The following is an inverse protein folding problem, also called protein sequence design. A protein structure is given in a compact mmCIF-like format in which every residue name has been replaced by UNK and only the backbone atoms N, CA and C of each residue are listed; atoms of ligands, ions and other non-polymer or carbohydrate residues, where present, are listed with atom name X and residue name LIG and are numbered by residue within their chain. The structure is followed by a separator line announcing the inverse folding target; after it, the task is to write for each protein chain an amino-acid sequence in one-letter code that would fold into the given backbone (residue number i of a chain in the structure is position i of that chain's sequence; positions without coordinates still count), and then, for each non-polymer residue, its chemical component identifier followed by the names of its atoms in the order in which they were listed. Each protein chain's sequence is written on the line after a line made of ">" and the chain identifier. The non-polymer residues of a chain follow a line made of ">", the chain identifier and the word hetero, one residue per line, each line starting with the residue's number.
data_IF_967379109438
#
_entry.id   IF_967379109438
#
_cell.length_a   1.000
_cell.length_b   1.000
_cell.length_c   1.000
_cell.angle_alpha   90.00
_cell.angle_beta   90.00
_cell.angle_gamma   90.00
#
_symmetry.space_group_name_H-M   'P 1'
#
loop_
_entity.id
_entity.type
_entity.pdbx_description
1 polymer ?
#
# COMPACT_ATOMS: atom_id res chain seq x y z
N UNK A 1 -14.54 -10.99 16.65
CA UNK A 1 -13.91 -9.68 16.36
C UNK A 1 -12.76 -9.17 16.69
N UNK A 2 -11.49 -8.97 16.24
CA UNK A 2 -10.76 -7.96 17.11
C UNK A 2 -10.36 -7.33 16.21
N UNK A 3 -10.77 -5.77 17.13
CA UNK A 3 -9.93 -4.48 16.59
C UNK A 3 -8.96 -4.01 16.40
N UNK A 4 -7.83 -3.59 15.94
CA UNK A 4 -6.82 -2.22 16.59
C UNK A 4 -7.13 -1.69 17.73
N UNK A 5 -6.37 -1.80 18.76
CA UNK A 5 -7.07 -1.27 20.02
C UNK A 5 -6.39 0.40 19.72
N UNK A 6 -6.98 1.32 19.99
CA UNK A 6 -7.02 2.61 20.30
C UNK A 6 -6.23 3.20 21.73
N UNK A 7 -5.04 3.72 21.23
CA UNK A 7 -4.30 4.26 22.36
C UNK A 7 -4.19 5.15 22.62
N UNK A 8 -4.71 6.28 22.05
CA UNK A 8 -4.68 7.61 22.47
C UNK A 8 -5.36 7.51 23.85
N UNK A 9 -6.67 7.06 24.29
CA UNK A 9 -6.99 7.09 25.60
C UNK A 9 -6.82 6.25 26.49
N UNK A 10 -5.35 5.88 26.28
CA UNK A 10 -4.97 4.91 27.80
C UNK A 10 -3.96 6.06 28.07
N UNK A 11 -4.45 5.63 29.76
CA UNK A 11 -3.49 6.25 30.77
C UNK A 11 -2.32 5.55 30.85
N UNK A 12 -1.07 5.85 30.17
CA UNK A 12 -0.06 5.45 30.23
C UNK A 12 0.43 5.60 32.02
N UNK A 13 0.56 4.34 32.46
CA UNK A 13 1.19 4.37 33.45
C UNK A 13 2.43 5.09 33.66
N UNK A 14 2.74 5.51 34.71
CA UNK A 14 4.05 6.70 34.66
C UNK A 14 5.40 5.40 34.64
N UNK A 15 5.30 4.18 34.83
CA UNK A 15 6.40 3.38 34.20
C UNK A 15 6.62 3.54 32.71
N UNK A 16 5.83 3.16 32.07
CA UNK A 16 5.54 3.09 30.57
C UNK A 16 5.74 4.40 29.99
N UNK A 17 5.68 5.62 31.08
CA UNK A 17 6.26 7.11 30.87
C UNK A 17 7.83 7.10 31.09
N UNK A 18 8.53 5.97 31.68
CA UNK A 18 9.85 5.64 31.98
C UNK A 18 10.50 4.92 31.42
N UNK A 19 9.27 3.95 30.71
CA UNK A 19 9.55 2.96 29.42
C UNK A 19 9.61 3.90 27.74
N UNK A 20 9.62 5.39 27.60
CA UNK A 20 9.67 6.11 26.57
C UNK A 20 11.36 6.22 26.43
N UNK A 21 12.48 6.01 27.64
CA UNK A 21 14.04 5.37 27.44
C UNK A 21 14.35 3.88 27.05
N UNK A 22 13.62 3.55 26.89
CA UNK A 22 13.26 2.23 26.05
C UNK A 22 13.36 1.77 24.56
N UNK A 23 14.11 2.20 23.60
CA UNK A 23 14.14 1.27 22.10
C UNK A 23 13.40 0.78 22.11
N UNK A 24 12.79 0.40 21.05
CA UNK A 24 11.93 -0.42 20.51
C UNK A 24 10.46 -0.41 21.21
N UNK A 25 9.76 0.43 22.19
CA UNK A 25 8.50 0.54 22.69
C UNK A 25 7.57 1.38 21.94
N UNK A 26 8.03 1.89 21.22
CA UNK A 26 6.97 2.55 20.16
C UNK A 26 6.74 1.74 18.87
N UNK A 27 7.77 0.86 18.23
CA UNK A 27 7.96 -0.15 17.41
C UNK A 27 6.99 -0.89 17.53
N UNK A 28 7.23 -1.40 18.89
CA UNK A 28 6.21 -2.65 19.09
C UNK A 28 4.65 -2.58 19.49
N UNK A 29 4.38 -1.14 20.06
CA UNK A 29 2.90 -1.08 19.61
C UNK A 29 2.60 -0.77 17.86
N UNK A 30 3.30 -0.18 17.65
CA UNK A 30 2.98 -0.02 16.14
C UNK A 30 2.50 -1.21 15.34
N UNK A 31 3.65 -2.64 15.78
CA UNK A 31 3.93 -3.75 14.96
C UNK A 31 2.26 -4.35 15.80
N UNK A 32 2.37 -4.16 16.96
CA UNK A 32 0.92 -4.69 17.94
C UNK A 32 -0.26 -4.27 16.76
N UNK A 33 -0.11 -2.98 16.17
CA UNK A 33 -1.62 -2.05 15.70
C UNK A 33 -1.47 -2.68 14.41
N UNK A 34 -0.60 -3.09 13.59
CA UNK A 34 -0.52 -3.10 12.43
C UNK A 34 -1.35 -4.91 12.12
N UNK A 35 -0.38 -5.70 13.42
CA UNK A 35 -0.74 -7.21 13.54
C UNK A 35 -2.10 -7.52 13.73
N UNK A 36 -3.03 -6.54 14.40
CA UNK A 36 -4.21 -6.48 14.44
C UNK A 36 -4.99 -6.13 13.28
N UNK A 37 -4.61 -4.91 12.33
CA UNK A 37 -5.25 -4.54 11.38
C UNK A 37 -5.10 -5.82 10.28
N UNK A 38 -4.13 -6.56 10.17
CA UNK A 38 -4.12 -7.74 9.31
C UNK A 38 -4.95 -8.92 9.51
N UNK A 39 -5.60 -9.32 11.05
CA UNK A 39 -6.41 -10.43 10.97
C UNK A 39 -7.37 -10.41 9.99
N UNK A 40 -7.47 -11.81 9.66
CA UNK A 40 -8.77 -11.96 9.09
C UNK A 40 -9.92 -11.41 9.09
N UNK A 41 -10.23 -11.21 10.63
CA UNK A 41 -11.79 -11.07 11.50
C UNK A 41 -11.77 -9.17 11.59
N UNK A 42 -10.72 -8.69 11.22
CA UNK A 42 -10.98 -7.27 10.96
C UNK A 42 -12.06 -6.54 10.41
N UNK A 43 -12.82 -6.15 10.71
CA UNK A 43 -13.85 -5.61 10.36
C UNK A 43 -13.43 -3.70 10.50
N UNK A 44 -12.66 -3.29 10.48
CA UNK A 44 -12.72 -1.96 10.23
C UNK A 44 -11.60 -1.30 9.12
N UNK A 45 -11.61 -0.39 9.19
CA UNK A 45 -10.58 0.24 7.86
C UNK A 45 -10.71 1.99 8.53
N UNK A 46 -9.55 2.22 7.77
CA UNK A 46 -9.55 3.69 7.66
C UNK A 46 -10.73 4.75 7.31
N UNK A 47 -11.36 6.13 8.29
CA UNK A 47 -11.80 6.88 7.70
C UNK A 47 -11.69 7.92 6.44
N UNK A 48 -10.03 7.99 6.80
CA UNK A 48 -9.18 9.35 5.32
C UNK A 48 -8.71 8.36 3.90
N UNK A 49 -9.28 8.90 3.08
CA UNK A 49 -9.16 8.25 1.52
C UNK A 49 -7.97 8.94 1.15
N UNK A 50 -7.15 8.51 0.96
CA UNK A 50 -6.10 8.81 0.41
C UNK A 50 -6.09 8.61 -1.77
N UNK A 51 -6.65 9.83 -2.25
CA UNK A 51 -6.28 9.35 -3.61
C UNK A 51 -7.36 8.40 -4.34
N UNK A 52 -8.98 9.11 -3.55
CA UNK A 52 -10.00 8.23 -4.04
C UNK A 52 -11.06 9.20 -3.38
N UNK A 53 -11.83 8.07 -3.11
CA UNK A 53 -13.31 8.24 -2.27
C UNK A 53 -14.03 7.13 -1.97
N UNK A 54 -15.05 7.59 -0.58
CA UNK A 54 -15.79 6.35 -0.25
C UNK A 54 -16.55 5.62 -1.77
N UNK A 55 -16.96 6.42 -2.78
CA UNK A 55 -18.13 6.02 -3.71
C UNK A 55 -16.92 4.98 -4.43
N UNK A 56 -15.83 5.19 -4.59
CA UNK A 56 -14.95 3.92 -4.82
C UNK A 56 -14.91 2.69 -4.40
N UNK A 57 -14.69 3.00 -3.17
CA UNK A 57 -14.73 1.72 -1.96
C UNK A 57 -15.98 0.88 -2.24
N UNK A 58 -16.83 1.30 -2.28
CA UNK A 58 -18.22 0.73 -2.51
C UNK A 58 -18.64 0.56 -3.86
N UNK A 59 -17.61 1.14 -5.16
CA UNK A 59 -17.78 -0.06 -6.74
C UNK A 59 -16.48 -1.01 -6.40
N UNK A 60 -15.90 -0.62 -5.95
CA UNK A 60 -14.68 -1.63 -5.07
C UNK A 60 -15.73 -2.64 -4.47
N UNK A 61 -16.70 -3.37 -4.10
CA UNK A 61 -17.74 -4.19 -3.69
C UNK A 61 -17.63 -4.03 -2.13
N UNK A 62 -17.02 -2.58 -1.14
CA UNK A 62 -17.49 -2.83 -0.01
C UNK A 62 -18.42 -2.40 0.21
N UNK A 63 -18.83 -2.71 1.64
CA UNK A 63 -19.37 -2.57 2.44
C UNK A 63 -19.46 -1.66 3.64
N UNK A 64 -19.54 -0.30 3.21
CA UNK A 64 -19.31 0.77 4.54
C UNK A 64 -20.22 0.70 5.83
N UNK A 65 -19.53 0.95 7.07
CA UNK A 65 -20.53 0.86 8.11
C UNK A 65 -20.32 2.17 9.03
N UNK A 66 -20.71 2.79 10.21
CA UNK A 66 -20.60 3.45 10.65
C UNK A 66 -19.01 3.64 11.14
N UNK A 67 -18.88 5.46 11.42
CA UNK A 67 -17.43 5.68 12.38
C UNK A 67 -17.53 5.25 13.65
N UNK A 68 -16.22 4.87 13.88
CA UNK A 68 -16.35 4.61 15.55
C UNK A 68 -16.50 5.24 16.47
N UNK A 69 -17.66 5.49 17.47
CA UNK A 69 -17.61 6.77 18.10
C UNK A 69 -16.48 6.56 19.14
N UNK A 70 -15.74 5.71 19.83
CA UNK A 70 -14.30 5.00 20.54
C UNK A 70 -13.18 5.50 19.50
N UNK A 71 -13.54 5.57 18.39
CA UNK A 71 -11.90 5.68 17.54
C UNK A 71 -12.35 6.51 16.35
N UNK A 72 -12.81 7.96 16.03
CA UNK A 72 -12.82 8.49 15.08
C UNK A 72 -11.83 8.34 13.53
N UNK A 73 -10.93 7.73 13.63
CA UNK A 73 -9.99 7.28 13.24
C UNK A 73 -10.06 6.03 11.83
N UNK A 74 -11.01 5.64 12.54
CA UNK A 74 -11.86 4.02 11.96
C UNK A 74 -13.34 3.90 11.58
N UNK A 75 -13.92 3.28 10.51
CA UNK A 75 -15.05 3.18 10.51
C UNK A 75 -15.25 1.50 10.42
N UNK A 76 -16.53 0.90 10.14
CA UNK A 76 -16.84 -0.14 10.13
C UNK A 76 -16.87 -0.64 8.57
N UNK A 77 -16.14 -1.81 8.46
CA UNK A 77 -16.39 -1.55 6.93
C UNK A 77 -16.17 -3.91 6.45
N UNK A 78 -17.07 -4.28 5.74
CA UNK A 78 -16.67 -5.50 4.87
C UNK A 78 -15.95 -5.52 3.76
N UNK A 79 -15.15 -6.40 3.66
CA UNK A 79 -14.21 -6.63 2.68
C UNK A 79 -14.97 -7.12 1.41
N UNK A 80 -14.94 -6.86 0.13
CA UNK A 80 -15.73 -7.92 -0.76
C UNK A 80 -15.14 -9.73 -0.98
N UNK A 81 -16.29 -10.14 -1.21
CA UNK A 81 -15.81 -11.79 -1.30
C UNK A 81 -14.76 -12.13 -1.83
N UNK A 82 -13.62 -13.19 -1.07
CA UNK A 82 -12.34 -13.24 -1.36
C UNK A 82 -11.53 -12.78 -1.13
N UNK A 83 -11.28 -10.95 -0.98
CA UNK A 83 -10.43 -10.53 -0.51
C UNK A 83 -10.12 -10.31 1.25
N UNK A 84 -8.71 -9.93 1.06
CA UNK A 84 -7.70 -10.79 2.25
C UNK A 84 -6.55 -9.41 2.56
N UNK A 85 -6.37 -9.50 3.25
CA UNK A 85 -5.33 -8.28 4.42
C UNK A 85 -3.90 -9.30 4.15
N UNK A 86 -3.17 -8.44 4.05
CA UNK A 86 -1.62 -8.82 3.97
C UNK A 86 -1.01 -8.41 4.91
N UNK A 87 0.15 -8.90 5.39
CA UNK A 87 0.92 -7.92 6.29
C UNK A 87 2.38 -7.30 4.77
N UNK A 88 2.85 -6.35 5.26
CA UNK A 88 3.75 -5.99 4.16
C UNK A 88 5.56 -6.39 4.58
N UNK A 89 5.51 -6.50 5.52
CA UNK A 89 6.81 -6.73 6.51
C UNK A 89 7.10 -5.43 7.48
N UNK A 90 6.28 -3.92 6.93
CA UNK A 90 6.70 -2.82 7.76
C UNK A 90 5.96 -2.63 8.76
N UNK A 91 5.66 -2.25 10.07
CA UNK A 91 4.94 -2.11 11.15
C UNK A 91 4.70 -1.59 10.85
N UNK A 92 3.95 -0.60 10.03
CA UNK A 92 2.41 0.53 9.99
C UNK A 92 1.68 0.28 8.74
N UNK A 93 2.23 -0.42 8.02
CA UNK A 93 1.34 -0.77 6.38
C UNK A 93 0.74 -1.86 6.52
N UNK A 94 -0.61 -2.57 5.62
CA UNK A 94 -1.23 -3.52 5.20
C UNK A 94 -1.77 -3.55 4.15
N UNK A 95 -1.85 -4.34 3.28
CA UNK A 95 -2.45 -4.62 1.93
C UNK A 95 -3.74 -4.86 1.98
N UNK A 96 -4.88 -4.39 1.30
CA UNK A 96 -5.94 -5.93 0.96
C UNK A 96 -5.68 -5.58 -0.63
N UNK A 97 -5.44 -7.30 -0.74
CA UNK A 97 -4.90 -7.97 -1.78
C UNK A 97 -6.87 -8.73 -2.44
N UNK A 98 -7.03 -8.82 -3.57
CA UNK A 98 -8.33 -9.10 -4.11
C UNK A 98 -8.15 -10.81 -4.25
N UNK A 99 -9.19 -11.37 -4.56
CA UNK A 99 -8.97 -12.91 -4.62
C UNK A 99 -7.92 -13.47 -5.44
N UNK A 100 -7.55 -12.72 -6.75
CA UNK A 100 -6.02 -12.91 -7.52
C UNK A 100 -5.27 -12.63 -6.68
N UNK A 101 -4.99 -12.12 -5.47
CA UNK A 101 -4.27 -11.44 -4.73
C UNK A 101 -3.28 -10.58 -5.29
N UNK A 102 -4.34 -9.74 -6.21
CA UNK A 102 -3.39 -8.58 -7.13
C UNK A 102 -3.50 -7.41 -5.79
N UNK A 103 -2.67 -6.25 -5.28
CA UNK A 103 -2.77 -5.34 -4.25
C UNK A 103 -4.21 -4.41 -5.09
N UNK A 104 -5.37 -3.68 -4.11
CA UNK A 104 -6.28 -3.13 -4.45
C UNK A 104 -6.17 -1.86 -3.41
N UNK A 105 -5.73 -2.23 -2.44
CA UNK A 105 -5.71 -1.17 -1.08
C UNK A 105 -4.28 -0.86 0.08
N UNK A 106 -3.98 0.41 -0.23
CA UNK A 106 -2.71 0.01 1.06
C UNK A 106 -3.59 0.79 2.19
N UNK A 107 -3.33 0.21 3.38
CA UNK A 107 -3.50 0.93 4.15
C UNK A 107 -2.00 1.26 5.31
N UNK A 108 -2.26 2.51 5.66
CA UNK A 108 -1.34 3.29 6.35
C UNK A 108 -1.75 3.33 8.48
N UNK A 109 -1.48 2.61 8.90
CA UNK A 109 -1.52 2.65 10.26
C UNK A 109 -0.59 2.88 11.62
N UNK A 110 -0.61 4.31 11.67
CA UNK A 110 0.52 4.22 12.93
C UNK A 110 -0.28 4.46 14.67
N UNK A 111 -0.11 3.65 15.22
CA UNK A 111 -0.95 3.10 16.58
C UNK A 111 -0.36 3.52 17.62
N UNK A 112 0.49 5.04 17.53
CA UNK A 112 1.51 5.56 18.37
C UNK A 112 0.49 6.78 19.32
N UNK A 113 0.65 6.44 20.44
CA UNK A 113 -0.49 7.44 21.29
C UNK A 113 -0.25 8.93 21.72
N UNK A 114 0.54 8.96 20.84
CA UNK A 114 1.18 10.81 21.00
C UNK A 114 0.95 11.24 19.02
N UNK A 115 0.97 10.36 18.31
CA UNK A 115 0.86 10.73 16.83
C UNK A 115 -0.03 9.65 16.05
N UNK A 116 -1.42 9.00 16.49
CA UNK A 116 -2.35 8.22 16.25
C UNK A 116 -2.55 8.44 14.49
N UNK A 117 -2.14 8.59 13.41
CA UNK A 117 -2.29 8.50 12.10
C UNK A 117 -3.20 6.60 11.50
N UNK A 118 -4.50 6.85 10.63
CA UNK A 118 -5.04 5.74 10.09
C UNK A 118 -5.34 6.47 8.66
N UNK A 119 -4.46 6.30 7.46
CA UNK A 119 -5.48 6.06 6.26
C UNK A 119 -5.19 5.12 5.11
N UNK A 120 -5.66 5.18 4.33
CA UNK A 120 -6.46 4.23 2.56
C UNK A 120 -5.90 4.90 1.68
N UNK A 121 -5.35 4.13 0.86
CA UNK A 121 -5.30 4.80 -0.83
C UNK A 121 -5.59 3.59 -1.27
N UNK A 122 -6.49 4.10 -2.51
CA UNK A 122 -6.96 3.51 -3.46
C UNK A 122 -5.84 2.61 -4.55
N UNK A 123 -5.45 1.61 -4.72
CA UNK A 123 -4.49 1.34 -5.59
C UNK A 123 -5.01 1.28 -7.24
N UNK A 124 -4.23 2.27 -8.12
CA UNK A 124 -4.65 2.58 -9.91
C UNK A 124 -3.90 1.53 -10.46
N UNK A 125 -4.26 1.01 -11.57
CA UNK A 125 -3.62 -0.12 -12.65
C UNK A 125 -1.89 0.33 -12.38
N UNK A 126 -1.71 1.76 -12.63
CA UNK A 126 -0.77 2.00 -12.62
C UNK A 126 0.20 1.85 -11.41
N UNK A 127 -0.28 2.13 -10.29
CA UNK A 127 0.34 1.40 -9.18
C UNK A 127 0.18 0.45 -8.75
N UNK A 128 -0.81 -0.56 -8.90
CA UNK A 128 -0.39 -2.21 -9.38
C UNK A 128 0.77 -2.74 -10.05
N UNK A 129 1.00 -1.82 -11.59
CA UNK A 129 2.33 -2.60 -12.42
C UNK A 129 3.72 -1.85 -11.43
N UNK A 130 3.31 -0.85 -10.78
CA UNK A 130 4.82 -0.24 -10.26
C UNK A 130 5.16 -1.60 -9.39
N UNK A 131 4.00 -1.89 -8.17
CA UNK A 131 4.26 -2.90 -7.20
C UNK A 131 4.89 -4.35 -8.26
N UNK A 132 4.28 -4.48 -9.08
CA UNK A 132 4.96 -5.80 -10.05
C UNK A 132 6.18 -5.78 -10.78
N UNK A 133 6.29 -4.43 -11.23
CA UNK A 133 7.68 -3.63 -11.26
C UNK A 133 8.72 -4.14 -10.53
N UNK A 134 8.34 -3.54 -9.28
CA UNK A 134 9.66 -3.66 -8.09
C UNK A 134 9.40 -4.67 -7.24
N UNK A 135 8.28 -5.68 -7.89
CA UNK A 135 8.60 -7.57 -6.85
C UNK A 135 9.08 -8.33 -8.21
N UNK A 136 9.56 -7.75 -9.09
CA UNK A 136 9.59 -8.94 -10.47
C UNK A 136 8.56 -9.93 -10.57
N UNK A 137 6.98 -9.16 -10.38
CA UNK A 137 6.36 -10.44 -10.57
C UNK A 137 5.35 -9.97 -12.19
N UNK A 138 4.65 -10.95 -12.63
CA UNK A 138 4.43 -11.31 -14.15
C UNK A 138 2.50 -9.98 -13.85
N UNK A 139 1.88 -9.06 -14.02
CA UNK A 139 0.94 -8.88 -13.49
C UNK A 139 -0.40 -9.79 -14.07
N UNK A 140 -1.16 -10.07 -12.85
CA UNK A 140 -2.61 -10.45 -13.53
C UNK A 140 -3.40 -10.35 -13.79
N UNK A 141 -3.90 -9.74 -15.28
CA UNK A 141 -4.92 -9.37 -15.92
C UNK A 141 -6.37 -9.93 -15.74
N UNK A 142 -7.17 -8.90 -15.64
CA UNK A 142 -9.00 -9.36 -15.86
C UNK A 142 -9.06 -8.42 -16.93
N UNK A 143 -10.20 -9.09 -17.37
CA UNK A 143 -10.83 -8.42 -18.48
C UNK A 143 -11.79 -7.28 -18.10
N UNK A 144 -11.41 -6.73 -16.87
CA UNK A 144 -12.14 -5.77 -15.89
C UNK A 144 -11.73 -4.14 -15.61
N UNK A 145 -10.78 -4.57 -14.34
CA UNK A 145 -9.96 -3.91 -13.80
C UNK A 145 -8.48 -3.47 -14.55
N UNK A 146 -7.44 -5.24 -14.61
CA UNK A 146 -6.33 -4.87 -14.97
C UNK A 146 -6.67 -5.25 -16.37
N UNK A 147 -7.49 -4.39 -17.37
CA UNK A 147 -7.07 -4.91 -18.51
C UNK A 147 -5.62 -4.90 -19.51
N UNK A 148 -5.93 -5.72 -20.46
CA UNK A 148 -4.56 -5.70 -21.31
C UNK A 148 -4.15 -4.49 -22.21
N UNK A 149 -5.38 -3.32 -22.09
CA UNK A 149 -5.11 -1.81 -22.59
C UNK A 149 -4.16 -1.32 -21.19
N UNK A 150 -4.60 -1.16 -20.29
CA UNK A 150 -4.95 -0.79 -19.23
C UNK A 150 -3.09 -1.01 -18.62
N UNK A 151 -3.07 -2.51 -18.47
CA UNK A 151 -1.61 -2.99 -18.17
C UNK A 151 -0.58 -2.16 -19.39
N UNK A 152 -0.98 -2.20 -20.48
CA UNK A 152 -0.05 -1.92 -21.63
C UNK A 152 0.50 -0.21 -21.00
N UNK A 153 -0.76 0.46 -20.93
CA UNK A 153 -0.86 2.29 -20.68
C UNK A 153 0.70 2.23 -19.47
N UNK A 154 -0.22 1.84 -18.16
CA UNK A 154 0.56 1.62 -17.12
C UNK A 154 1.47 1.32 -17.89
N UNK A 155 2.18 0.22 -18.03
CA UNK A 155 3.76 0.00 -18.48
C UNK A 155 4.50 1.08 -19.53
N UNK A 156 3.83 1.48 -20.17
CA UNK A 156 4.17 3.01 -21.51
C UNK A 156 4.59 4.36 -20.57
N UNK A 157 3.43 4.31 -19.62
CA UNK A 157 3.86 5.37 -18.64
C UNK A 157 4.77 5.31 -17.72
N UNK A 158 5.63 3.82 -16.73
CA UNK A 158 6.06 3.71 -16.10
C UNK A 158 8.08 4.00 -16.89
N UNK A 159 7.54 3.46 -18.18
CA UNK A 159 8.99 3.51 -18.66
C UNK A 159 9.48 5.06 -19.65
N UNK A 160 8.10 5.69 -19.73
CA UNK A 160 8.54 7.39 -19.77
C UNK A 160 8.58 8.25 -18.90
N UNK A 161 8.30 8.01 -17.62
CA UNK A 161 8.62 8.45 -16.76
C UNK A 161 10.33 8.39 -16.04
N UNK A 162 10.78 7.00 -16.30
CA UNK A 162 12.32 6.86 -16.19
C UNK A 162 13.21 7.53 -17.39
N UNK A 163 12.05 7.32 -18.24
CA UNK A 163 13.39 7.91 -19.48
C UNK A 163 13.58 9.92 -19.56
N UNK A 164 12.38 10.46 -18.50
CA UNK A 164 12.32 11.85 -18.42
C UNK A 164 13.09 12.16 -17.26
N UNK A 165 13.28 11.19 -16.55
CA UNK A 165 14.49 11.28 -15.10
C UNK A 165 16.13 10.54 -15.31
N UNK A 166 16.35 10.15 -16.46
CA UNK A 166 17.43 9.65 -16.72
C UNK A 166 18.30 10.90 -17.46
N UNK A 167 17.71 11.92 -18.09
CA UNK A 167 19.01 12.95 -18.31
C UNK A 167 19.52 13.55 -17.13
N UNK A 168 18.58 13.52 -16.05
CA UNK A 168 18.81 14.56 -14.43
C UNK A 168 20.42 13.75 -14.56
N UNK A 169 20.47 12.59 -14.36
CA UNK A 169 21.39 12.19 -13.40
C UNK A 169 22.40 11.89 -14.97
N UNK A 170 22.68 11.86 -16.61
CA UNK A 170 23.24 11.84 -17.43
C UNK A 170 24.04 12.71 -16.99
N UNK A 171 23.30 14.20 -16.70
CA UNK A 171 24.35 15.43 -16.82
C UNK A 171 25.28 15.98 -16.11
N UNK A 172 25.81 14.60 -14.54
CA UNK A 172 26.42 14.72 -13.65
C UNK A 172 27.32 13.94 -13.80
N UNK A 173 28.54 14.32 -13.46
CA UNK A 173 29.89 13.59 -13.68
C UNK A 173 29.92 12.92 -12.31
N UNK A 174 29.49 12.60 -11.39
CA UNK A 174 29.68 11.67 -10.38
C UNK A 174 28.91 10.13 -10.34
N UNK A 175 30.13 9.59 -9.08
CA UNK A 175 29.28 7.87 -9.02
C UNK A 175 28.41 7.67 -8.92
N UNK A 176 27.52 8.75 -7.90
CA UNK A 176 26.05 8.22 -8.04
C UNK A 176 25.59 8.47 -9.24
N UNK A 177 25.15 9.42 -9.81
CA UNK A 177 24.53 9.80 -10.84
C UNK A 177 25.04 8.64 -11.97
N UNK A 178 26.37 7.77 -11.89
CA UNK A 178 26.39 6.65 -13.18
C UNK A 178 26.21 5.35 -12.79
N UNK A 179 25.70 5.38 -11.51
CA UNK A 179 24.80 4.12 -10.91
C UNK A 179 23.31 4.10 -11.00
N UNK A 180 22.99 5.31 -10.92
CA UNK A 180 21.21 5.76 -10.45
C UNK A 180 21.33 5.68 -12.56
N UNK A 181 22.52 5.78 -13.32
CA UNK A 181 22.00 5.63 -14.86
C UNK A 181 22.04 4.67 -15.10
N UNK A 182 22.59 3.55 -14.74
CA UNK A 182 23.00 2.14 -14.82
C UNK A 182 21.56 1.23 -14.66
N UNK A 183 21.06 1.35 -13.82
CA UNK A 183 19.78 1.29 -12.64
C UNK A 183 19.25 1.82 -13.57
N UNK A 184 18.24 2.93 -13.79
CA UNK A 184 17.27 3.79 -14.73
C UNK A 184 17.10 3.06 -16.14
N UNK A 185 18.47 2.40 -16.46
CA UNK A 185 18.33 1.97 -17.76
C UNK A 185 18.07 0.17 -17.59
N UNK A 186 18.45 -0.32 -16.59
CA UNK A 186 17.83 -1.61 -16.46
C UNK A 186 16.51 -1.87 -15.57
N UNK A 187 15.78 -0.67 -15.76
CA UNK A 187 14.18 -0.61 -14.79
C UNK A 187 13.69 -0.36 -16.75
N UNK A 188 13.98 0.51 -17.19
CA UNK A 188 13.56 0.56 -18.24
C UNK A 188 13.57 -0.51 -19.42
N UNK A 189 14.87 -1.35 -19.82
CA UNK A 189 14.55 -2.75 -20.34
C UNK A 189 13.65 -3.80 -19.26
N UNK A 190 13.83 -3.53 -17.74
CA UNK A 190 12.77 -4.69 -17.47
C UNK A 190 11.25 -4.84 -17.82
N UNK A 191 11.06 -3.27 -17.83
CA UNK A 191 9.69 -2.51 -18.18
C UNK A 191 9.40 -2.71 -19.60
N UNK A 192 10.54 -2.77 -20.79
CA UNK A 192 10.16 -3.64 -22.22
C UNK A 192 9.92 -4.78 -21.90
N UNK A 193 11.04 -5.53 -21.44
CA UNK A 193 10.56 -7.22 -21.99
C UNK A 193 9.33 -7.08 -21.02
N UNK A 194 8.70 -7.10 -20.07
CA UNK A 194 7.38 -7.03 -19.63
C UNK A 194 6.41 -6.93 -20.63
N UNK A 195 6.44 -5.84 -21.20
CA UNK A 195 5.22 -5.02 -22.00
C UNK A 195 5.38 -6.31 -23.29
N UNK A 196 6.48 -6.86 -23.77
CA UNK A 196 6.27 -7.31 -24.98
C UNK A 196 6.10 -9.25 -24.35
N UNK A 197 6.31 -9.44 -23.17
CA UNK A 197 4.85 -10.70 -22.77
C UNK A 197 4.03 -10.42 -22.30
N UNK A 198 3.44 -9.09 -22.09
CA UNK A 198 1.47 -8.81 -22.09
C UNK A 198 1.05 -8.51 -23.10
N UNK A 199 2.06 -8.34 -24.14
CA UNK A 199 1.36 -8.17 -25.75
C UNK A 199 1.64 -9.63 -26.55
N UNK A 200 2.47 -10.77 -26.60
CA UNK A 200 2.71 -11.84 -27.11
C UNK A 200 2.03 -12.78 -26.37
N UNK A 201 1.33 -12.52 -25.28
CA UNK A 201 0.46 -13.76 -24.60
C UNK A 201 -0.78 -13.64 -25.32
N UNK A 202 -1.56 -14.23 -26.23
CA UNK A 202 -2.96 -14.56 -27.05
C UNK A 202 -2.72 -15.98 -26.37
#
# INVERSE_FOLDING_TARGET
>A
MSRPRNTRNQIISIPALHGMSIPGAIEKQEAEGAAAMQRGDCEIIPVEINGGTEADLIALGFVLGPVDPADRLMREATLPAGWKRTGTGHSMHTDIVDELGRKRIGIFFKNAWYDRRADLSITSVYGYIGTCLHQGQTPILDGEWATREAVLEALDEHARQKQDYLPLYECRDDEHSAGRVTELRGEIAAIKALRASVTGGA
#
